data_IF_469467230513
#
_entry.id   IF_469467230513
#
_cell.length_a   1.000
_cell.length_b   1.000
_cell.length_c   1.000
_cell.angle_alpha   90.00
_cell.angle_beta   90.00
_cell.angle_gamma   90.00
#
_symmetry.space_group_name_H-M   'P 1'
#
loop_
_entity.id
_entity.type
_entity.pdbx_description
1 polymer ?
#
# COMPACT_ATOMS: atom_id res chain seq x y z
N UNK A 1 3.59 -12.48 -17.63
CA UNK A 1 3.04 -10.70 -16.77
C UNK A 1 2.74 -9.97 -17.31
N UNK A 2 2.01 -9.26 -16.75
CA UNK A 2 1.74 -7.94 -17.71
C UNK A 2 2.03 -6.50 -17.68
N UNK A 3 2.83 -6.47 -18.63
CA UNK A 3 3.30 -5.10 -18.45
C UNK A 3 2.32 -3.93 -19.53
N UNK A 4 2.00 -2.52 -19.00
CA UNK A 4 0.92 -1.78 -19.65
C UNK A 4 1.62 -0.87 -19.91
N UNK A 5 1.89 -0.58 -21.36
CA UNK A 5 2.71 0.73 -21.86
C UNK A 5 1.85 1.26 -22.64
N UNK A 6 2.21 2.62 -22.48
CA UNK A 6 1.22 3.88 -23.41
C UNK A 6 2.51 4.02 -24.44
N UNK A 7 1.85 4.15 -25.82
CA UNK A 7 2.76 4.42 -26.97
C UNK A 7 2.33 5.77 -27.67
N UNK A 8 2.71 6.68 -27.47
CA UNK A 8 2.31 7.81 -28.32
C UNK A 8 3.06 7.40 -30.02
N UNK A 9 2.20 7.65 -31.11
CA UNK A 9 1.98 7.71 -31.74
C UNK A 9 1.59 8.77 -32.49
N UNK A 10 2.62 9.82 -33.28
CA UNK A 10 2.45 10.61 -33.98
C UNK A 10 2.52 10.54 -35.34
N UNK A 11 1.69 10.77 -36.46
CA UNK A 11 1.89 10.98 -38.07
C UNK A 11 2.08 12.43 -38.36
N UNK A 12 3.04 12.90 -38.86
CA UNK A 12 2.98 13.69 -39.69
C UNK A 12 3.12 14.09 -41.35
N UNK A 13 2.23 14.93 -42.29
CA UNK A 13 2.31 14.87 -43.13
C UNK A 13 3.00 16.16 -43.37
N UNK A 14 4.37 15.85 -44.92
CA UNK A 14 5.29 17.06 -45.08
C UNK A 14 4.62 17.15 -46.30
N UNK A 15 4.01 18.13 -46.81
CA UNK A 15 4.48 18.53 -48.43
C UNK A 15 5.30 19.42 -48.73
N UNK A 16 6.01 19.03 -49.49
CA UNK A 16 7.03 19.79 -50.10
C UNK A 16 6.34 20.29 -51.64
N UNK A 17 6.44 21.78 -51.95
CA UNK A 17 6.26 21.86 -53.20
C UNK A 17 7.44 22.07 -53.94
N UNK A 18 7.32 20.62 -54.52
CA UNK A 18 8.79 20.80 -55.77
C UNK A 18 8.05 20.29 -57.28
N UNK A 19 8.07 20.77 -58.05
CA UNK A 19 7.38 20.42 -59.74
C UNK A 19 6.48 19.71 -59.54
N UNK A 20 5.50 19.94 -60.06
CA UNK A 20 4.39 19.11 -60.38
C UNK A 20 3.80 17.73 -60.19
N UNK A 21 4.50 17.46 -58.80
CA UNK A 21 3.98 16.02 -58.29
C UNK A 21 3.74 15.75 -56.79
N UNK A 22 2.27 15.94 -55.86
CA UNK A 22 2.25 15.71 -54.84
C UNK A 22 2.95 14.75 -54.27
N UNK A 23 4.00 14.66 -53.85
CA UNK A 23 4.41 13.23 -53.07
C UNK A 23 4.47 12.98 -51.77
N UNK A 24 3.46 13.82 -50.83
CA UNK A 24 3.61 14.01 -49.44
C UNK A 24 4.34 12.85 -49.11
N UNK A 25 5.29 13.11 -48.28
CA UNK A 25 5.98 12.24 -47.37
C UNK A 25 5.34 12.20 -46.09
N UNK A 26 5.17 10.99 -45.53
CA UNK A 26 4.70 10.61 -44.09
C UNK A 26 5.69 10.61 -43.35
N UNK A 27 5.75 11.19 -42.19
CA UNK A 27 7.36 10.82 -41.05
C UNK A 27 6.45 10.72 -39.74
N UNK A 28 6.39 9.03 -39.67
CA UNK A 28 6.02 8.52 -38.57
C UNK A 28 6.65 9.09 -37.19
N UNK A 29 6.81 9.54 -35.98
CA UNK A 29 7.10 9.33 -35.05
C UNK A 29 6.36 8.49 -33.74
N UNK A 30 7.21 7.30 -33.50
CA UNK A 30 6.85 6.43 -32.89
C UNK A 30 8.00 6.86 -31.61
N UNK A 31 7.52 7.51 -30.67
CA UNK A 31 8.49 7.17 -28.90
C UNK A 31 7.35 6.52 -27.87
N UNK A 32 8.17 6.13 -27.24
CA UNK A 32 7.27 5.04 -25.74
C UNK A 32 8.16 6.52 -25.16
N UNK A 33 7.09 6.91 -24.11
CA UNK A 33 6.88 7.32 -23.01
C UNK A 33 6.68 7.29 -21.61
N UNK A 34 7.69 6.62 -21.24
CA UNK A 34 7.48 6.04 -19.76
C UNK A 34 6.40 7.12 -18.80
N UNK A 35 5.24 6.39 -19.27
CA UNK A 35 4.16 6.83 -18.22
C UNK A 35 4.59 6.02 -16.66
N UNK A 36 4.58 7.48 -15.60
CA UNK A 36 4.23 6.84 -13.96
C UNK A 36 3.09 6.76 -13.81
N UNK A 37 1.89 6.08 -13.49
CA UNK A 37 0.56 6.61 -12.73
C UNK A 37 0.74 7.34 -11.56
N UNK A 38 0.39 7.85 -11.58
CA UNK A 38 -0.23 8.87 -10.50
C UNK A 38 -1.41 8.25 -9.71
N UNK A 39 -0.95 7.65 -8.69
CA UNK A 39 -2.69 7.01 -8.40
C UNK A 39 -2.71 8.09 -7.28
N UNK A 40 -4.47 8.10 -7.51
CA UNK A 40 -5.32 9.03 -6.84
C UNK A 40 -4.62 8.65 -5.03
N UNK A 41 -4.17 9.26 -4.76
CA UNK A 41 -4.45 9.10 -2.77
C UNK A 41 -5.33 8.25 -2.67
N UNK A 42 -5.52 6.87 -2.08
CA UNK A 42 -6.70 6.23 -1.72
C UNK A 42 -7.21 6.71 -0.64
N UNK A 43 -8.45 7.46 -0.45
CA UNK A 43 -8.81 8.28 0.87
C UNK A 43 -8.92 6.96 2.00
N UNK A 44 -7.74 6.85 2.36
CA UNK A 44 -8.16 6.25 3.82
C UNK A 44 -8.50 6.79 4.99
N UNK A 45 -9.42 6.32 6.10
CA UNK A 45 -9.64 7.30 7.20
C UNK A 45 -8.00 7.97 8.11
N UNK A 46 -8.02 8.76 8.59
CA UNK A 46 -6.86 9.38 8.79
C UNK A 46 -6.09 8.42 10.06
N UNK A 47 -6.90 7.22 10.67
CA UNK A 47 -6.59 5.65 11.34
C UNK A 47 -7.45 4.49 11.48
N UNK A 48 -6.87 3.72 11.45
CA UNK A 48 -7.67 2.49 11.83
C UNK A 48 -7.59 2.08 12.93
N UNK A 49 -8.43 1.62 13.66
CA UNK A 49 -8.24 1.11 14.84
C UNK A 49 -8.88 -0.41 14.72
N UNK A 50 -8.26 -1.30 15.61
CA UNK A 50 -8.71 -2.56 16.28
C UNK A 50 -8.25 -3.02 17.51
N UNK A 51 -9.74 -3.79 18.35
CA UNK A 51 -9.00 -4.17 19.82
C UNK A 51 -8.72 -5.86 19.71
N UNK A 52 -7.60 -6.15 20.34
CA UNK A 52 -7.61 -7.41 20.65
C UNK A 52 -8.57 -8.02 21.32
N UNK A 53 -9.56 -9.13 20.93
CA UNK A 53 -10.18 -10.07 21.79
C UNK A 53 -9.50 -10.46 22.93
N UNK A 54 -7.94 -11.22 23.07
CA UNK A 54 -7.48 -12.14 23.70
C UNK A 54 -6.98 -10.93 24.72
N UNK A 55 -6.47 -9.56 24.80
CA UNK A 55 -5.74 -8.59 25.65
C UNK A 55 -6.20 -7.79 25.60
N UNK A 56 -7.53 -7.33 25.20
CA UNK A 56 -8.65 -6.18 25.43
C UNK A 56 -7.50 -4.77 24.98
N UNK A 57 -6.28 -4.96 24.02
CA UNK A 57 -5.52 -3.97 23.84
C UNK A 57 -6.02 -3.23 22.34
N UNK A 58 -6.11 -1.96 22.26
CA UNK A 58 -6.56 -1.19 21.50
C UNK A 58 -5.14 -0.79 20.14
N UNK A 59 -5.59 -0.84 19.01
CA UNK A 59 -4.94 -0.70 18.37
C UNK A 59 -4.62 0.20 17.55
N UNK A 60 -4.54 1.73 17.35
CA UNK A 60 -4.65 2.71 16.18
C UNK A 60 -3.19 3.17 15.57
N UNK A 61 -3.76 2.78 14.17
CA UNK A 61 -2.35 2.49 12.64
C UNK A 61 -2.76 4.40 12.32
N UNK A 62 -1.96 5.52 12.78
CA UNK A 62 -1.99 6.23 11.26
C UNK A 62 -1.32 6.23 10.25
N UNK A 63 -1.85 6.01 9.40
CA UNK A 63 -1.23 5.67 7.85
C UNK A 63 -1.45 6.69 7.04
N UNK A 64 -0.42 7.47 6.19
CA UNK A 64 -0.04 7.90 5.45
C UNK A 64 0.18 7.07 4.47
N UNK A 65 0.21 7.65 2.90
CA UNK A 65 0.14 6.84 1.39
C UNK A 65 2.17 6.96 2.05
N UNK A 66 2.22 5.46 1.45
CA UNK A 66 3.58 4.94 1.58
C UNK A 66 4.65 5.09 0.41
N UNK A 67 5.70 6.46 0.46
CA UNK A 67 6.32 6.53 -1.23
C UNK A 67 7.24 5.37 -1.43
N UNK A 68 7.33 4.97 -2.73
CA UNK A 68 8.00 4.05 -2.97
C UNK A 68 9.44 4.50 -3.11
N UNK A 69 9.82 5.49 -3.73
CA UNK A 69 11.11 6.03 -3.76
C UNK A 69 11.87 6.88 -2.64
N UNK A 70 11.27 7.24 -1.47
CA UNK A 70 11.14 8.00 -0.21
C UNK A 70 10.78 6.80 0.72
N UNK A 71 11.77 7.28 2.29
CA UNK A 71 11.26 6.71 3.71
C UNK A 71 10.07 7.76 3.63
N UNK A 72 8.86 6.85 4.20
CA UNK A 72 7.74 7.26 4.58
C UNK A 72 7.78 6.38 5.92
N UNK A 73 7.13 7.64 6.76
CA UNK A 73 6.63 6.81 8.62
C UNK A 73 5.29 6.67 8.68
N UNK A 74 5.28 5.69 9.46
CA UNK A 74 4.23 5.15 10.06
C UNK A 74 4.09 5.38 11.81
N UNK A 75 3.07 5.78 11.88
CA UNK A 75 2.62 5.84 13.62
C UNK A 75 1.83 5.00 14.46
N UNK A 76 1.73 4.38 14.88
CA UNK A 76 1.01 2.96 15.62
C UNK A 76 0.71 3.64 16.95
N UNK A 77 -0.13 3.84 17.79
CA UNK A 77 -0.68 4.13 18.94
C UNK A 77 -1.21 2.59 19.60
N UNK A 78 -1.14 1.93 20.71
CA UNK A 78 -1.24 0.84 21.70
C UNK A 78 -2.14 1.21 23.16
N UNK A 79 -3.13 0.72 23.06
CA UNK A 79 -3.93 1.58 24.72
C UNK A 79 -4.51 0.50 25.26
N UNK A 80 -4.51 0.61 26.70
CA UNK A 80 -5.27 -0.89 27.42
C UNK A 80 -3.92 -1.53 28.08
N UNK A 81 -2.54 -0.87 27.81
CA UNK A 81 -1.35 -1.60 28.05
C UNK A 81 -1.62 -1.93 29.98
N UNK A 82 -2.67 -0.69 30.98
CA UNK A 82 -2.43 -0.80 32.49
C UNK A 82 -3.89 -1.20 32.30
N UNK A 83 -3.90 -2.24 33.46
CA UNK A 83 -5.05 -2.35 34.00
C UNK A 83 -5.32 -2.27 35.44
N UNK A 84 -6.12 -1.81 36.03
CA UNK A 84 -6.05 -1.01 37.46
C UNK A 84 -6.91 -2.21 37.99
N UNK A 85 -6.91 -3.58 38.77
CA UNK A 85 -8.26 -3.81 39.82
C UNK A 85 -8.28 -3.16 40.79
N UNK A 86 -9.79 -2.96 40.78
CA UNK A 86 -10.41 -2.33 41.93
C UNK A 86 -10.11 -3.66 43.24
N UNK A 87 -10.35 -4.37 43.35
CA UNK A 87 -10.41 -5.42 44.70
C UNK A 87 -9.35 -5.73 44.83
N UNK A 88 -7.79 -6.23 44.58
CA UNK A 88 -7.12 -6.98 45.36
C UNK A 88 -5.65 -5.78 45.14
N UNK A 89 -6.11 -4.86 45.11
CA UNK A 89 -4.88 -3.75 45.56
C UNK A 89 -3.64 -4.25 44.37
N UNK A 90 -3.85 -5.22 43.42
CA UNK A 90 -2.94 -5.42 42.20
C UNK A 90 -3.15 -4.37 41.09
N UNK A 91 -2.46 -4.32 40.35
CA UNK A 91 -2.69 -3.44 38.75
C UNK A 91 -1.74 -4.72 37.97
N UNK A 92 -2.29 -4.26 37.26
CA UNK A 92 -1.84 -5.31 35.72
C UNK A 92 -1.48 -4.71 35.05
N UNK A 93 0.14 -4.90 33.95
CA UNK A 93 0.17 -3.99 32.74
C UNK A 93 0.71 -5.38 31.18
N UNK A 94 0.29 -5.23 30.30
CA UNK A 94 0.93 -5.63 29.86
C UNK A 94 2.57 -5.16 29.35
N UNK A 95 3.89 -6.12 28.90
CA UNK A 95 5.04 -5.66 28.95
C UNK A 95 5.03 -6.08 27.30
N UNK A 96 5.45 -5.00 26.55
CA UNK A 96 5.64 -5.21 25.07
C UNK A 96 7.21 -6.04 24.62
N UNK A 97 7.02 -7.40 24.64
CA UNK A 97 8.78 -7.96 24.68
C UNK A 97 9.23 -8.19 23.43
N UNK A 98 8.39 -8.25 21.94
CA UNK A 98 8.65 -8.09 20.77
C UNK A 98 7.92 -7.52 19.94
N UNK A 99 8.14 -7.04 18.71
CA UNK A 99 7.46 -6.56 18.02
C UNK A 99 8.16 -6.47 16.31
N UNK A 100 7.25 -7.48 15.46
CA UNK A 100 7.96 -7.68 14.58
C UNK A 100 6.79 -6.98 13.33
N UNK A 101 7.19 -6.39 12.36
CA UNK A 101 6.17 -5.76 10.94
C UNK A 101 7.01 -6.17 10.11
N UNK A 102 6.14 -6.58 8.96
CA UNK A 102 6.49 -6.80 7.62
C UNK A 102 5.36 -6.25 6.31
N UNK A 103 5.46 -5.77 5.57
CA UNK A 103 4.97 -5.36 4.49
C UNK A 103 4.80 -5.91 2.95
N UNK A 104 3.64 -6.27 3.32
CA UNK A 104 3.12 -7.39 1.87
C UNK A 104 2.54 -6.71 0.86
N UNK A 105 2.60 -6.85 -0.37
CA UNK A 105 2.17 -6.97 -1.84
C UNK A 105 1.33 -8.11 -1.98
N UNK A 106 -0.11 -7.88 -2.14
CA UNK A 106 -1.03 -8.97 -2.79
C UNK A 106 -1.31 -8.50 -4.06
N UNK A 107 -0.94 -9.45 -5.10
CA UNK A 107 -1.19 -9.26 -6.23
C UNK A 107 -2.38 -9.93 -6.71
N UNK A 108 -3.82 -9.87 -7.12
CA UNK A 108 -4.61 -10.85 -7.31
C UNK A 108 -4.94 -10.18 -8.95
N UNK A 109 -5.09 -11.42 -9.92
CA UNK A 109 -5.50 -11.05 -11.45
C UNK A 109 -5.91 -12.37 -11.98
N UNK A 110 -6.47 -12.60 -13.25
CA UNK A 110 -7.53 -13.81 -13.78
C UNK A 110 -6.62 -14.67 -14.37
N UNK A 111 -6.84 -15.56 -14.05
CA UNK A 111 -6.34 -17.20 -14.29
C UNK A 111 -6.43 -17.19 -16.02
N UNK A 112 -5.64 -17.37 -16.57
CA UNK A 112 -5.36 -18.09 -17.86
C UNK A 112 -5.72 -19.31 -18.35
N UNK A 113 -6.61 -19.11 -19.20
CA UNK A 113 -6.87 -20.83 -19.93
C UNK A 113 -5.13 -21.22 -20.11
N UNK A 114 -4.89 -22.43 -20.64
CA UNK A 114 -3.74 -22.60 -21.16
C UNK A 114 -3.96 -22.99 -22.34
N UNK A 115 -2.59 -22.64 -23.19
CA UNK A 115 -3.19 -22.86 -24.63
C UNK A 115 -3.34 -24.42 -24.75
N UNK A 116 -2.75 -25.36 -24.15
CA UNK A 116 -3.57 -26.54 -24.58
C UNK A 116 -5.03 -27.04 -24.40
N UNK A 117 -5.70 -25.88 -23.80
CA UNK A 117 -6.90 -25.99 -23.68
C UNK A 117 -7.87 -24.18 -23.98
N UNK A 118 -7.64 -23.91 -25.12
CA UNK A 118 -8.41 -22.85 -25.48
C UNK A 118 -9.76 -22.51 -25.75
N UNK A 119 -10.23 -23.61 -25.51
CA UNK A 119 -11.53 -23.68 -25.33
C UNK A 119 -12.97 -23.93 -24.36
N UNK A 120 -12.28 -23.24 -23.33
CA UNK A 120 -13.16 -23.32 -21.37
C UNK A 120 -13.27 -22.09 -21.37
N UNK A 121 -13.75 -21.58 -22.38
CA UNK A 121 -13.98 -20.00 -21.99
C UNK A 121 -15.05 -19.89 -21.14
N UNK A 122 -16.12 -20.70 -21.88
CA UNK A 122 -17.40 -20.86 -20.48
C UNK A 122 -17.25 -21.10 -19.10
N UNK A 123 -16.61 -21.72 -18.79
CA UNK A 123 -15.96 -21.81 -17.57
C UNK A 123 -14.88 -20.48 -16.93
N UNK A 124 -15.04 -19.41 -17.57
CA UNK A 124 -13.98 -18.57 -17.02
C UNK A 124 -15.15 -17.59 -15.88
N UNK A 125 -16.09 -17.93 -16.03
CA UNK A 125 -17.10 -17.62 -14.79
C UNK A 125 -16.88 -18.15 -13.15
N UNK A 126 -16.71 -19.59 -13.39
CA UNK A 126 -16.01 -20.38 -12.70
C UNK A 126 -14.25 -20.09 -12.11
N UNK A 127 -13.44 -19.68 -12.86
CA UNK A 127 -12.06 -19.75 -12.24
C UNK A 127 -12.09 -18.91 -11.83
N UNK A 128 -11.36 -19.14 -10.20
CA UNK A 128 -10.96 -18.43 -9.43
C UNK A 128 -9.60 -17.37 -9.84
N UNK A 129 -9.70 -16.31 -9.52
CA UNK A 129 -8.41 -15.47 -9.31
C UNK A 129 -7.53 -15.73 -8.72
N UNK A 130 -5.87 -16.14 -9.06
CA UNK A 130 -5.01 -16.05 -8.57
C UNK A 130 -4.05 -15.15 -8.12
N UNK A 131 -4.42 -15.27 -6.95
CA UNK A 131 -3.59 -14.15 -5.83
C UNK A 131 -2.13 -14.88 -5.72
N UNK A 132 -1.56 -13.33 -5.67
CA UNK A 132 0.07 -13.98 -5.31
C UNK A 132 0.52 -12.75 -4.11
N UNK A 133 1.45 -13.07 -3.17
CA UNK A 133 2.00 -12.47 -1.95
C UNK A 133 3.32 -12.32 -2.02
N UNK A 134 3.98 -11.18 -1.86
CA UNK A 134 5.49 -10.58 -1.84
C UNK A 134 5.62 -9.97 -0.48
N UNK A 135 6.49 -10.02 0.30
CA UNK A 135 7.07 -9.69 1.55
C UNK A 135 7.79 -8.41 0.84
N UNK A 136 7.57 -7.20 0.84
CA UNK A 136 8.52 -5.75 0.23
C UNK A 136 9.79 -5.01 1.60
N UNK A 137 9.05 -5.74 2.76
CA UNK A 137 9.92 -4.89 3.93
C UNK A 137 9.42 -5.87 4.90
N UNK A 138 10.46 -6.22 5.85
CA UNK A 138 10.32 -6.56 7.36
C UNK A 138 11.04 -6.40 8.23
N UNK A 139 10.73 -6.45 10.06
CA UNK A 139 12.10 -5.83 10.43
C UNK A 139 11.20 -6.30 11.97
N UNK A 140 12.14 -6.96 12.54
CA UNK A 140 11.92 -7.65 14.35
C UNK A 140 12.82 -6.41 14.96
N UNK A 141 11.74 -5.85 16.27
CA UNK A 141 12.22 -4.75 17.48
C UNK A 141 11.73 -5.73 18.64
N UNK A 142 12.91 -5.39 19.50
CA UNK A 142 12.99 -6.00 20.92
C UNK A 142 12.20 -4.71 21.48
N UNK A 143 12.17 -3.46 20.90
CA UNK A 143 12.16 -1.92 22.02
C UNK A 143 11.44 -1.03 20.64
N UNK A 144 11.29 0.60 20.92
CA UNK A 144 10.73 1.55 20.36
C UNK A 144 9.47 2.00 20.68
N UNK A 145 9.24 1.59 21.13
CA UNK A 145 7.41 2.01 22.05
C UNK A 145 7.76 2.78 23.05
N UNK A 146 7.48 3.66 22.78
CA UNK A 146 7.71 5.26 23.47
C UNK A 146 6.07 5.00 24.72
N UNK A 147 6.13 4.96 25.99
CA UNK A 147 5.15 5.37 26.48
C UNK A 147 4.92 7.17 26.55
N UNK A 148 3.36 7.07 27.08
CA UNK A 148 3.23 8.52 27.03
C UNK A 148 3.07 8.84 28.63
N UNK A 149 4.18 9.88 29.09
CA UNK A 149 4.81 10.11 29.91
C UNK A 149 3.37 10.16 31.27
N UNK A 150 2.09 11.41 30.26
CA UNK A 150 1.41 11.78 31.04
C UNK A 150 0.15 10.34 30.86
N UNK A 151 0.25 9.28 30.62
CA UNK A 151 -0.78 8.46 30.46
C UNK A 151 0.24 6.99 30.30
N UNK A 152 0.17 6.13 31.67
CA UNK A 152 1.20 4.97 31.67
C UNK A 152 -0.01 4.25 30.72
N UNK A 153 -1.32 4.21 30.38
CA UNK A 153 -1.71 2.65 30.12
C UNK A 153 -1.74 2.68 28.33
N UNK A 154 -0.97 4.24 27.49
CA UNK A 154 -0.85 4.00 26.43
C UNK A 154 1.01 4.16 25.93
N UNK A 155 1.08 3.68 24.64
CA UNK A 155 2.39 3.50 24.12
C UNK A 155 2.29 3.74 22.65
N UNK A 156 3.04 4.68 21.71
CA UNK A 156 3.39 4.79 20.33
C UNK A 156 4.60 3.98 20.03
N UNK A 157 4.57 3.73 18.64
CA UNK A 157 5.24 3.21 17.79
C UNK A 157 5.81 4.04 16.48
N UNK A 158 7.11 4.77 16.46
CA UNK A 158 7.35 5.30 15.26
C UNK A 158 7.94 4.20 13.99
N UNK A 159 7.15 3.63 12.83
CA UNK A 159 8.09 3.37 12.15
C UNK A 159 8.53 3.65 10.69
N UNK A 160 9.48 3.29 10.48
CA UNK A 160 10.34 4.39 9.45
C UNK A 160 10.52 3.02 8.00
N UNK A 161 9.55 3.29 6.97
CA UNK A 161 9.51 2.22 5.83
C UNK A 161 9.91 3.01 4.73
N UNK A 162 11.46 2.50 4.29
CA UNK A 162 12.48 2.23 3.40
C UNK A 162 12.37 1.64 2.34
N UNK A 163 11.36 1.95 0.72
CA UNK A 163 11.20 1.00 0.18
C UNK A 163 12.43 1.17 -0.98
N UNK A 164 13.32 2.37 -0.99
CA UNK A 164 13.80 3.20 -1.80
C UNK A 164 15.66 2.07 -2.22
N UNK A 165 15.70 1.92 -0.83
CA UNK A 165 16.74 1.24 -1.20
C UNK A 165 17.02 0.01 -2.25
N UNK A 166 17.96 -0.52 -2.80
CA UNK A 166 18.03 -1.23 -3.96
C UNK A 166 17.79 -2.87 -3.24
N UNK A 167 16.64 -2.85 -3.45
CA UNK A 167 15.93 -4.41 -3.01
C UNK A 167 16.73 -5.34 -3.67
N UNK A 168 16.85 -6.30 -2.59
CA UNK A 168 17.31 -7.68 -3.12
C UNK A 168 16.67 -8.63 -3.87
N UNK A 169 15.28 -7.55 -3.70
CA UNK A 169 13.94 -8.81 -4.81
C UNK A 169 14.24 -8.15 -6.13
N UNK A 170 14.64 -9.23 -7.47
CA UNK A 170 14.39 -8.82 -8.74
C UNK A 170 13.57 -8.04 -9.52
N UNK A 171 12.65 -7.07 -8.62
CA UNK A 171 11.62 -6.50 -9.05
C UNK A 171 11.05 -5.20 -8.05
N UNK A 172 10.99 -4.15 -8.60
CA UNK A 172 10.77 -2.84 -7.37
C UNK A 172 8.77 -3.50 -7.59
N UNK A 173 8.71 -2.67 -6.21
CA UNK A 173 7.33 -2.35 -5.67
C UNK A 173 6.48 -1.50 -6.42
N UNK A 174 5.13 -2.23 -6.50
CA UNK A 174 4.26 -1.38 -7.51
C UNK A 174 3.34 -0.86 -6.39
N UNK A 175 2.77 0.26 -7.91
CA UNK A 175 1.58 0.85 -6.98
C UNK A 175 0.58 0.30 -6.12
N UNK A 176 -0.27 0.76 -5.19
CA UNK A 176 -1.82 0.17 -4.93
C UNK A 176 -2.84 0.35 -6.23
N UNK A 177 -3.33 -0.76 -6.85
CA UNK A 177 -3.85 -0.44 -7.23
C UNK A 177 -5.27 -1.68 -8.00
N UNK A 178 -6.53 -0.72 -8.40
CA UNK A 178 -7.69 -1.61 -8.04
C UNK A 178 -8.53 -1.46 -9.36
N UNK A 179 -8.79 -2.01 -10.32
CA UNK A 179 -9.23 -1.90 -12.08
C UNK A 179 -10.93 -1.94 -11.19
N UNK A 180 -11.19 -0.92 -12.33
CA UNK A 180 -13.00 -1.05 -12.25
C UNK A 180 -13.44 -2.24 -13.25
N UNK A 181 -12.80 -3.13 -13.45
CA UNK A 181 -13.55 -4.07 -14.57
C UNK A 181 -13.32 -5.41 -13.21
N UNK A 182 -14.74 -5.58 -13.27
CA UNK A 182 -15.07 -7.09 -13.45
C UNK A 182 -13.72 -8.34 -13.04
N UNK A 183 -12.61 -8.52 -12.54
CA UNK A 183 -12.14 -9.83 -12.33
C UNK A 183 -10.68 -9.34 -12.89
N UNK A 184 -10.59 -7.39 -12.83
CA UNK A 184 -9.24 -7.48 -13.60
C UNK A 184 -8.31 -7.64 -12.18
N UNK A 185 -6.71 -7.23 -12.47
CA UNK A 185 -5.57 -7.06 -11.88
C UNK A 185 -6.20 -5.96 -10.53
N UNK A 186 -6.14 -6.81 -9.54
CA UNK A 186 -5.71 -5.85 -8.14
C UNK A 186 -4.61 -5.92 -7.59
N UNK A 187 -4.24 -4.92 -6.42
CA UNK A 187 -2.81 -4.58 -5.97
C UNK A 187 -3.02 -4.17 -4.68
N UNK A 188 -3.03 -4.82 -3.65
CA UNK A 188 -3.19 -4.11 -2.38
C UNK A 188 -1.71 -4.41 -1.72
N UNK A 189 -1.62 -3.30 -0.67
CA UNK A 189 -0.40 -3.94 0.93
C UNK A 189 -1.02 -3.92 1.74
N UNK A 190 -0.36 -4.23 2.62
CA UNK A 190 -0.88 -4.57 3.96
C UNK A 190 0.29 -4.27 4.87
N UNK A 191 0.14 -3.50 6.16
CA UNK A 191 1.41 -3.60 6.90
C UNK A 191 0.79 -5.08 8.32
N UNK A 192 1.92 -5.43 8.48
CA UNK A 192 1.42 -6.16 9.01
C UNK A 192 2.45 -6.61 10.70
N UNK A 193 1.55 -6.09 11.70
CA UNK A 193 2.09 -5.76 12.89
C UNK A 193 1.98 -7.55 14.07
N UNK A 194 3.02 -7.86 14.57
CA UNK A 194 2.87 -9.16 15.56
C UNK A 194 3.99 -8.42 17.06
N UNK A 195 2.92 -8.24 17.58
CA UNK A 195 3.47 -8.29 19.13
C UNK A 195 3.91 -9.58 19.96
N UNK A 196 4.84 -9.69 20.72
CA UNK A 196 4.49 -10.40 21.99
C UNK A 196 4.48 -9.52 22.93
N UNK A 197 3.76 -10.03 24.04
CA UNK A 197 3.53 -9.55 24.54
C UNK A 197 3.42 -10.21 26.39
N UNK A 198 3.92 -9.84 27.46
CA UNK A 198 3.49 -10.48 28.67
C UNK A 198 2.92 -9.76 29.85
N UNK A 199 1.98 -10.64 30.91
CA UNK A 199 1.67 -10.06 31.90
C UNK A 199 2.47 -9.43 32.53
N UNK A 200 2.26 -8.18 33.92
CA UNK A 200 3.01 -8.40 34.85
C UNK A 200 2.34 -7.66 35.53
N UNK A 201 2.72 -7.94 36.74
CA UNK A 201 1.88 -7.21 38.00
C UNK A 201 2.36 -6.74 39.09
N UNK A 202 1.75 -5.82 39.69
CA UNK A 202 2.87 -4.99 40.76
C UNK A 202 1.62 -4.69 41.71
N UNK A 203 1.57 -4.06 43.14
CA UNK A 203 1.31 -3.32 43.94
C UNK A 203 0.94 -2.20 43.71
N UNK A 204 -0.20 -1.69 44.48
CA UNK A 204 -0.16 0.06 43.99
C UNK A 204 0.82 0.95 44.39
N UNK A 205 0.70 2.21 43.57
CA UNK A 205 2.50 2.68 43.86
C UNK A 205 3.34 2.16 43.70
N UNK A 206 3.94 0.71 43.45
CA UNK A 206 4.80 -0.25 43.17
C UNK A 206 5.42 -0.57 41.44
N UNK A 207 5.23 0.13 41.06
CA UNK A 207 5.16 0.12 39.29
C UNK A 207 6.41 -0.38 39.08
N UNK A 208 7.61 0.05 39.57
CA UNK A 208 8.66 -0.59 39.23
C UNK A 208 9.16 -1.63 40.07
N UNK A 209 8.67 -2.42 41.11
CA UNK A 209 8.44 -3.73 41.23
C UNK A 209 7.69 -4.58 40.58
N UNK A 210 7.31 -4.69 39.49
CA UNK A 210 6.36 -5.75 38.79
C UNK A 210 7.27 -6.53 38.04
N UNK A 211 6.41 -7.88 38.72
CA UNK A 211 7.04 -9.43 38.21
C UNK A 211 5.67 -10.20 37.45
N UNK A 212 6.29 -10.68 36.32
CA UNK A 212 5.99 -11.67 35.21
C UNK A 212 4.80 -12.75 35.61
N UNK A 213 3.95 -12.73 35.48
CA UNK A 213 2.74 -13.56 35.91
C UNK A 213 2.69 -14.88 35.04
N UNK A 214 3.76 -15.18 34.00
CA UNK A 214 4.04 -16.15 33.22
C UNK A 214 3.10 -16.36 32.54
N UNK A 215 2.23 -14.93 32.08
CA UNK A 215 0.92 -15.17 31.06
C UNK A 215 1.62 -14.18 29.96
N UNK A 216 2.16 -15.42 29.09
CA UNK A 216 2.34 -14.88 26.91
C UNK A 216 0.92 -14.64 26.51
N UNK A 217 1.35 -14.00 25.19
CA UNK A 217 -0.02 -13.46 24.22
C UNK A 217 1.31 -12.98 23.04
N UNK A 218 0.64 -13.99 21.80
CA UNK A 218 1.02 -12.99 20.29
C UNK A 218 0.06 -12.59 19.75
N UNK A 219 0.25 -11.36 19.82
CA UNK A 219 -1.09 -10.34 19.09
C UNK A 219 -0.75 -9.94 17.78
N UNK A 220 -1.23 -10.56 16.46
CA UNK A 220 -1.41 -10.29 15.19
C UNK A 220 -2.45 -9.31 14.52
N UNK A 221 -2.02 -8.14 14.03
CA UNK A 221 -2.77 -7.19 13.55
C UNK A 221 -2.46 -6.98 11.82
N UNK A 222 -3.25 -6.82 10.94
CA UNK A 222 -3.22 -6.36 9.22
C UNK A 222 -3.73 -5.03 9.09
N UNK A 223 -3.47 -4.19 8.88
CA UNK A 223 -3.70 -2.57 8.37
C UNK A 223 -3.36 -2.42 6.89
N UNK A 224 -4.82 -2.18 6.25
CA UNK A 224 -4.44 -2.08 4.65
C UNK A 224 -3.58 -0.74 4.09
N UNK A 225 -2.67 -0.38 3.58
CA UNK A 225 -1.89 0.76 3.03
C UNK A 225 -1.81 1.14 1.56
N UNK A 226 -1.99 2.17 1.48
CA UNK A 226 -1.24 2.61 -0.18
C UNK A 226 0.10 2.99 0.24
N UNK A 227 0.77 2.37 -1.13
CA UNK A 227 1.41 2.55 -1.82
C UNK A 227 1.85 3.62 -2.64
N UNK A 228 2.38 4.09 -3.08
CA UNK A 228 2.16 5.42 -4.08
C UNK A 228 3.45 5.67 -4.93
N UNK A 229 3.55 6.27 -6.34
CA UNK A 229 5.11 6.54 -6.74
C UNK A 229 5.32 8.23 -6.82
N UNK A 230 5.43 8.42 -6.06
CA UNK A 230 5.75 9.74 -6.44
C UNK A 230 7.15 10.22 -6.64
N UNK A 231 7.49 9.45 -7.96
CA UNK A 231 9.19 10.30 -8.42
C UNK A 231 8.33 11.73 -8.97
N UNK A 232 9.40 12.87 -7.92
CA UNK A 232 9.17 14.08 -8.57
C UNK A 232 7.84 14.85 -9.16
N UNK A 233 6.80 14.77 -9.02
CA UNK A 233 5.82 15.39 -8.96
C UNK A 233 6.34 17.08 -8.92
N UNK A 234 7.00 17.64 -10.00
CA UNK A 234 6.50 19.20 -9.80
C UNK A 234 4.90 19.24 -10.28
N UNK A 235 4.73 20.79 -9.45
CA UNK A 235 3.47 20.84 -9.37
C UNK A 235 2.64 21.20 -10.69
N UNK A 236 3.47 20.86 -11.85
CA UNK A 236 3.12 21.38 -13.72
C UNK A 236 2.48 20.20 -13.95
N UNK A 237 2.29 19.12 -13.91
CA UNK A 237 1.56 17.69 -14.27
C UNK A 237 0.38 18.20 -14.09
N UNK A 238 -0.13 18.70 -15.83
CA UNK A 238 -1.35 18.84 -16.36
C UNK A 238 -2.39 17.64 -16.19
N UNK A 239 -3.13 17.48 -15.11
CA UNK A 239 -4.40 16.72 -15.50
C UNK A 239 -4.62 16.61 -17.14
N UNK A 240 -4.29 14.89 -16.93
CA UNK A 240 -4.84 14.57 -18.50
C UNK A 240 -6.30 15.15 -18.62
N UNK A 241 -6.73 15.59 -19.36
CA UNK A 241 -8.34 15.92 -19.52
C UNK A 241 -8.89 14.53 -20.25
N UNK A 242 -10.20 14.45 -19.00
CA UNK A 242 -10.72 13.29 -19.14
C UNK A 242 -11.67 13.46 -19.95
N UNK A 243 -11.06 12.25 -21.03
CA UNK A 243 -11.69 11.73 -22.38
C UNK A 243 -13.37 11.18 -21.80
N UNK A 244 -13.99 11.97 -20.97
CA UNK A 244 -15.22 11.15 -21.02
C UNK A 244 -16.25 11.87 -22.24
N UNK A 245 -15.70 12.61 -23.01
CA UNK A 245 -16.29 13.20 -24.20
C UNK A 245 -15.69 12.88 -25.66
N UNK A 246 -16.08 12.21 -27.21
CA UNK A 246 -15.31 12.25 -27.79
C UNK A 246 -15.53 13.52 -28.59
N UNK A 247 -14.47 14.54 -29.20
CA UNK A 247 -13.90 15.24 -29.73
C UNK A 247 -15.38 15.54 -30.81
N UNK A 248 -16.58 16.70 -30.59
CA UNK A 248 -17.00 16.87 -31.67
C UNK A 248 -16.19 17.96 -32.99
N UNK A 249 -15.80 17.65 -33.94
CA UNK A 249 -15.15 18.40 -35.08
C UNK A 249 -16.33 18.78 -35.46
N UNK A 250 -16.64 19.82 -35.34
CA UNK A 250 -17.65 20.87 -36.93
C UNK A 250 -16.40 21.19 -37.88
N UNK A 251 -16.77 20.78 -39.27
CA UNK A 251 -15.60 20.84 -40.35
C UNK A 251 -16.55 22.09 -40.26
N UNK A 252 -16.27 23.59 -40.74
CA UNK A 252 -16.53 24.55 -40.88
C UNK A 252 -15.32 24.76 -42.25
N UNK A 253 -16.57 24.53 -43.67
CA UNK A 253 -16.06 24.57 -44.57
C UNK A 253 -16.21 26.46 -45.19
N UNK A 254 -15.40 26.95 -45.59
CA UNK A 254 -15.21 28.26 -45.65
C UNK A 254 -15.51 28.39 -47.29
N UNK A 255 -16.41 29.20 -47.70
CA UNK A 255 -16.25 29.45 -48.97
C UNK A 255 -14.84 30.66 -49.74
#
# INVERSE_FOLDING_TARGET
>A
MISISYQLRATAFVQRPEHGSYAGSVITIDHSIPLCRVSSKPQLPPYISHTSTSTGLEFRAFLEAIQIHSPSNISIQLDGLLRQSTTDGMNYKWRIMRTEWALDEVVTFPSQSCEKHPGLDWLRAAQKPVTKTRNLAAQVMYGGWKSDPADASSAALDLTVDLSTKSAAKLPPTCSYDSPNVGALKIHHYLTLELSVILEQFAEGKKDEATAVGVGRIIKQRFPVSLVDSIGVDDTIMELPDYADPPHYEMVIGD
#
